data_IF_056880236541
#
_entry.id   IF_056880236541
#
_cell.length_a   1.000
_cell.length_b   1.000
_cell.length_c   1.000
_cell.angle_alpha   90.00
_cell.angle_beta   90.00
_cell.angle_gamma   90.00
#
_symmetry.space_group_name_H-M   'P 1'
#
loop_
_entity.id
_entity.type
_entity.pdbx_description
1 polymer ?
#
# COMPACT_ATOMS: atom_id res chain seq x y z
N UNK A 1 4.56 26.88 12.79
CA UNK A 1 4.46 26.29 13.86
C UNK A 1 4.80 25.03 14.28
N UNK A 2 6.04 24.86 14.72
CA UNK A 2 6.94 23.72 14.72
C UNK A 2 6.30 22.66 15.87
N UNK A 3 5.16 21.76 15.47
CA UNK A 3 5.31 20.96 16.35
C UNK A 3 6.14 19.54 16.67
N UNK A 4 6.73 20.04 18.02
CA UNK A 4 7.56 18.32 18.01
C UNK A 4 6.95 17.38 18.60
N UNK A 5 6.69 16.37 18.28
CA UNK A 5 6.63 15.16 18.34
C UNK A 5 7.01 14.86 19.43
N UNK A 6 7.22 14.77 20.70
CA UNK A 6 8.17 13.80 21.82
C UNK A 6 6.91 13.15 22.14
N UNK A 7 7.51 11.07 21.73
CA UNK A 7 7.31 9.80 21.92
C UNK A 7 8.19 9.77 22.57
N UNK A 8 7.42 9.83 24.18
CA UNK A 8 8.10 9.35 25.33
C UNK A 8 7.94 7.76 25.51
N UNK A 9 8.61 6.74 25.07
CA UNK A 9 7.90 5.62 25.39
C UNK A 9 8.20 5.32 27.07
N UNK A 10 6.96 4.50 27.76
CA UNK A 10 7.46 4.08 29.07
C UNK A 10 7.82 2.69 28.88
N UNK A 11 8.61 2.08 29.48
CA UNK A 11 8.68 0.52 29.43
C UNK A 11 7.91 -0.14 30.20
N UNK A 12 6.54 -1.06 29.70
CA UNK A 12 5.85 -1.57 30.68
C UNK A 12 6.14 -3.25 30.16
N UNK A 13 6.08 -3.77 31.90
CA UNK A 13 6.63 -4.99 32.28
C UNK A 13 5.89 -6.08 31.27
N UNK A 14 6.38 -6.88 30.44
CA UNK A 14 6.42 -8.38 30.37
C UNK A 14 5.81 -8.82 30.62
N UNK A 15 4.65 -9.34 30.39
CA UNK A 15 3.11 -10.18 30.73
C UNK A 15 2.20 -10.21 30.42
N UNK A 16 1.98 -10.52 29.01
CA UNK A 16 0.09 -10.43 28.59
C UNK A 16 0.96 -11.35 27.44
N UNK A 17 0.40 -12.61 27.70
CA UNK A 17 -0.07 -13.45 27.17
C UNK A 17 -1.00 -13.67 25.29
N UNK A 18 -0.25 -13.22 24.46
CA UNK A 18 -1.37 -13.25 22.98
C UNK A 18 -1.40 -14.08 22.82
N UNK A 19 -2.71 -14.69 22.76
CA UNK A 19 -4.05 -15.71 22.09
C UNK A 19 -3.81 -15.22 20.81
N UNK A 20 -2.96 -16.12 20.04
CA UNK A 20 -2.83 -16.19 18.18
C UNK A 20 -4.27 -16.72 18.04
N UNK A 21 -5.07 -16.12 17.61
CA UNK A 21 -6.62 -16.43 16.81
C UNK A 21 -5.87 -16.61 15.25
N UNK A 22 -6.02 -17.71 15.20
CA UNK A 22 -5.74 -18.77 14.05
C UNK A 22 -6.65 -17.74 12.63
N UNK A 23 -6.29 -17.13 12.19
CA UNK A 23 -7.23 -16.61 10.66
C UNK A 23 -6.88 -17.76 9.67
N UNK A 24 -8.46 -18.10 9.65
CA UNK A 24 -8.92 -19.04 8.38
C UNK A 24 -8.77 -18.49 7.04
N UNK A 25 -8.45 -18.24 6.10
CA UNK A 25 -8.24 -17.80 4.67
C UNK A 25 -9.02 -18.47 3.99
N UNK A 26 -10.57 -17.93 3.40
CA UNK A 26 -11.49 -18.45 2.70
C UNK A 26 -11.04 -18.60 1.19
N UNK A 27 -10.20 -19.74 0.72
CA UNK A 27 -10.31 -19.63 -0.84
C UNK A 27 -9.97 -21.33 -0.81
N UNK A 28 -11.32 -21.75 -0.50
CA UNK A 28 -11.56 -22.95 -1.50
C UNK A 28 -13.10 -23.67 -1.94
N UNK A 29 -13.26 -23.05 -3.32
CA UNK A 29 -14.60 -23.40 -3.96
C UNK A 29 -13.85 -23.20 -4.88
N UNK A 30 -12.77 -23.75 -5.74
CA UNK A 30 -13.64 -24.18 -7.28
C UNK A 30 -13.59 -25.62 -7.45
N UNK A 31 -14.45 -25.78 -7.89
CA UNK A 31 -15.32 -27.09 -8.34
C UNK A 31 -15.57 -27.44 -9.52
N UNK A 32 -14.33 -28.34 -9.86
CA UNK A 32 -14.21 -28.74 -11.27
C UNK A 32 -15.73 -29.10 -11.83
N UNK A 33 -16.01 -29.48 -12.49
CA UNK A 33 -17.42 -29.42 -13.61
C UNK A 33 -16.50 -30.29 -15.10
N UNK A 34 -16.63 -31.74 -15.26
CA UNK A 34 -16.35 -32.58 -16.14
C UNK A 34 -17.19 -32.83 -16.91
N UNK A 35 -16.79 -32.74 -17.83
CA UNK A 35 -17.23 -33.79 -18.66
C UNK A 35 -18.57 -34.28 -19.43
N UNK A 36 -18.70 -34.01 -20.73
CA UNK A 36 -19.77 -34.39 -21.18
C UNK A 36 -20.16 -34.47 -23.05
N UNK A 37 -19.06 -35.51 -23.31
CA UNK A 37 -19.53 -36.38 -24.48
C UNK A 37 -20.65 -36.61 -24.72
N UNK A 38 -20.95 -35.78 -26.09
CA UNK A 38 -22.06 -36.86 -26.81
C UNK A 38 -21.82 -36.61 -28.44
N UNK A 39 -21.67 -37.47 -29.11
CA UNK A 39 -21.56 -38.09 -30.44
C UNK A 39 -22.63 -38.57 -30.80
N UNK A 40 -23.53 -38.35 -32.37
CA UNK A 40 -24.16 -38.93 -32.97
C UNK A 40 -25.53 -38.06 -33.56
N UNK A 41 -25.49 -38.03 -34.26
CA UNK A 41 -26.47 -38.20 -35.27
C UNK A 41 -26.42 -38.19 -36.48
N UNK A 42 -25.90 -38.85 -37.84
CA UNK A 42 -26.31 -38.72 -39.33
C UNK A 42 -27.41 -38.58 -39.80
N UNK A 43 -27.86 -37.80 -40.65
CA UNK A 43 -28.56 -38.48 -41.83
C UNK A 43 -28.85 -37.11 -42.80
N UNK A 44 -28.35 -37.35 -44.49
CA UNK A 44 -28.92 -37.92 -45.17
C UNK A 44 -29.55 -36.65 -46.09
N UNK A 45 -29.28 -36.52 -47.05
CA UNK A 45 -29.77 -36.63 -48.34
C UNK A 45 -30.73 -35.92 -48.80
N UNK A 46 -31.33 -34.83 -49.59
CA UNK A 46 -31.88 -35.11 -50.51
C UNK A 46 -31.88 -33.90 -51.46
N UNK A 47 -31.93 -33.36 -52.51
CA UNK A 47 -32.33 -32.98 -53.94
C UNK A 47 -33.61 -32.12 -54.08
N UNK A 48 -33.22 -31.21 -54.34
CA UNK A 48 -34.35 -29.88 -54.59
C UNK A 48 -33.69 -29.12 -55.54
N UNK A 49 -33.23 -29.29 -56.08
CA UNK A 49 -33.04 -28.27 -57.80
C UNK A 49 -34.37 -27.85 -57.75
N UNK A 50 -34.29 -26.18 -57.38
CA UNK A 50 -35.58 -25.48 -58.03
C UNK A 50 -34.67 -23.96 -58.58
N UNK A 51 -34.90 -24.15 -59.79
CA UNK A 51 -34.53 -22.92 -60.46
C UNK A 51 -35.63 -21.37 -60.78
N UNK A 52 -35.72 -20.77 -60.46
CA UNK A 52 -36.37 -19.34 -60.54
C UNK A 52 -36.61 -18.27 -59.01
N UNK A 53 -36.00 -17.23 -59.34
CA UNK A 53 -36.77 -16.12 -60.46
C UNK A 53 -36.27 -15.13 -59.69
N UNK A 54 -35.14 -14.53 -60.75
CA UNK A 54 -34.58 -12.68 -60.98
C UNK A 54 -35.92 -11.32 -60.61
N UNK A 55 -35.00 -10.83 -58.75
CA UNK A 55 -36.30 -9.95 -58.96
C UNK A 55 -34.89 -8.84 -58.43
N UNK A 56 -34.20 -8.32 -59.58
CA UNK A 56 -33.59 -7.17 -59.00
C UNK A 56 -34.84 -6.30 -57.82
N UNK A 57 -34.86 -6.22 -56.75
CA UNK A 57 -35.13 -5.00 -56.18
C UNK A 57 -34.03 -4.29 -55.39
N UNK A 58 -33.26 -3.64 -56.05
CA UNK A 58 -32.53 -2.34 -55.04
C UNK A 58 -33.37 -1.84 -54.17
N UNK A 59 -33.21 -2.31 -53.24
CA UNK A 59 -33.64 -1.59 -52.33
C UNK A 59 -32.41 -0.84 -51.33
N UNK A 60 -32.73 0.17 -52.00
CA UNK A 60 -32.03 1.20 -51.23
C UNK A 60 -32.41 1.90 -49.64
N UNK A 61 -31.55 0.64 -49.20
CA UNK A 61 -31.93 0.75 -47.63
C UNK A 61 -30.87 2.06 -47.03
N UNK A 62 -31.78 2.84 -46.36
CA UNK A 62 -31.08 4.33 -46.34
C UNK A 62 -29.98 3.93 -45.40
N UNK A 63 -29.18 3.64 -44.97
CA UNK A 63 -28.16 3.99 -44.03
C UNK A 63 -28.76 4.98 -42.92
N UNK A 64 -29.06 4.73 -42.07
CA UNK A 64 -29.90 5.59 -40.72
C UNK A 64 -28.08 5.99 -40.26
N UNK A 65 -27.73 7.42 -40.89
CA UNK A 65 -26.91 8.04 -40.13
C UNK A 65 -27.55 8.08 -38.54
N UNK A 66 -26.67 7.39 -37.71
CA UNK A 66 -26.60 7.89 -36.31
C UNK A 66 -26.67 9.22 -36.33
N UNK A 67 -27.49 10.12 -35.60
CA UNK A 67 -26.97 11.59 -35.45
C UNK A 67 -25.94 11.46 -34.46
N UNK A 68 -24.83 11.37 -34.72
CA UNK A 68 -24.03 11.65 -33.55
C UNK A 68 -24.38 13.14 -32.99
N UNK A 69 -24.77 12.92 -31.65
CA UNK A 69 -25.18 14.69 -30.92
C UNK A 69 -23.82 14.55 -30.61
N UNK A 70 -23.59 15.98 -31.21
CA UNK A 70 -22.30 16.45 -31.08
C UNK A 70 -22.78 17.22 -29.43
N UNK A 71 -21.56 17.47 -28.42
CA UNK A 71 -22.01 17.47 -26.65
C UNK A 71 -22.03 19.28 -27.47
N UNK A 72 -23.09 20.11 -26.63
CA UNK A 72 -23.49 21.51 -26.75
C UNK A 72 -22.32 22.18 -25.87
N UNK A 73 -21.85 23.43 -26.37
CA UNK A 73 -21.12 23.97 -25.10
C UNK A 73 -21.24 24.25 -24.22
N UNK A 74 -22.82 24.32 -24.04
CA UNK A 74 -23.25 24.76 -22.96
C UNK A 74 -23.16 23.53 -21.52
N UNK A 75 -23.14 22.37 -22.64
CA UNK A 75 -23.26 21.03 -21.35
C UNK A 75 -22.21 20.55 -21.27
N UNK A 76 -20.97 21.11 -21.90
CA UNK A 76 -19.55 21.39 -21.59
C UNK A 76 -19.32 22.50 -20.23
N UNK A 77 -19.87 23.25 -20.36
CA UNK A 77 -20.20 24.33 -19.57
C UNK A 77 -20.27 24.05 -18.12
N UNK A 78 -21.43 23.53 -18.13
CA UNK A 78 -22.00 22.60 -16.89
C UNK A 78 -21.36 21.42 -16.06
N UNK A 79 -20.75 21.18 -17.13
CA UNK A 79 -19.90 19.66 -16.83
C UNK A 79 -18.19 20.39 -16.14
N UNK A 80 -17.51 21.35 -16.47
CA UNK A 80 -16.39 21.73 -15.99
C UNK A 80 -17.26 22.46 -14.59
N UNK A 81 -18.09 23.66 -14.35
CA UNK A 81 -18.70 23.84 -13.36
C UNK A 81 -18.61 22.93 -12.18
N UNK A 82 -19.51 21.05 -12.26
CA UNK A 82 -19.66 20.71 -11.51
C UNK A 82 -18.79 20.00 -11.18
N UNK A 83 -17.44 19.84 -12.12
CA UNK A 83 -15.78 19.20 -11.16
C UNK A 83 -15.49 20.10 -10.77
N UNK A 84 -15.77 21.43 -10.80
CA UNK A 84 -15.02 22.30 -10.60
C UNK A 84 -15.59 22.65 -9.00
N UNK A 85 -16.63 22.83 -8.69
CA UNK A 85 -17.49 22.45 -7.09
C UNK A 85 -16.59 21.67 -6.93
N UNK A 86 -17.09 20.58 -7.51
CA UNK A 86 -16.72 18.70 -6.56
C UNK A 86 -15.26 18.84 -5.91
N UNK A 87 -14.22 19.18 -6.97
CA UNK A 87 -12.82 19.39 -7.11
C UNK A 87 -12.78 20.56 -5.89
N UNK A 88 -12.88 21.09 -5.33
CA UNK A 88 -12.64 22.23 -4.27
C UNK A 88 -13.21 21.91 -2.56
N UNK A 89 -14.41 20.78 -3.18
CA UNK A 89 -14.99 20.28 -1.46
C UNK A 89 -14.26 18.82 -1.11
N UNK A 90 -13.54 18.26 -2.16
CA UNK A 90 -12.10 17.18 -2.36
C UNK A 90 -10.96 17.98 -1.41
N UNK A 91 -10.64 18.78 -1.92
CA UNK A 91 -9.59 20.00 -1.59
C UNK A 91 -9.22 19.76 -0.28
N UNK A 92 -10.38 20.59 0.29
CA UNK A 92 -10.86 20.93 1.70
C UNK A 92 -10.73 19.56 2.67
N UNK A 93 -11.07 18.33 1.88
CA UNK A 93 -11.13 17.44 3.12
C UNK A 93 -9.36 16.59 3.00
N UNK A 94 -9.02 16.50 1.96
CA UNK A 94 -7.70 15.80 1.61
C UNK A 94 -6.56 16.39 2.52
N UNK A 95 -6.38 17.86 2.38
CA UNK A 95 -4.87 18.14 3.04
C UNK A 95 -4.85 17.76 4.20
N UNK A 96 -5.90 17.86 4.95
CA UNK A 96 -5.60 17.78 6.79
C UNK A 96 -5.45 16.12 6.71
N UNK A 97 -5.97 15.21 5.79
CA UNK A 97 -6.08 13.78 5.69
C UNK A 97 -4.08 13.26 5.67
N UNK A 98 -3.42 14.32 4.87
CA UNK A 98 -2.27 14.16 4.95
C UNK A 98 -1.31 14.06 5.91
N UNK A 99 -1.63 15.25 6.29
CA UNK A 99 -0.63 15.29 7.74
C UNK A 99 -0.76 14.45 8.95
N UNK A 100 -1.93 14.40 9.22
CA UNK A 100 -2.47 12.79 9.63
C UNK A 100 -1.56 11.71 9.13
N UNK A 101 -1.70 11.38 8.14
CA UNK A 101 -0.92 10.27 7.57
C UNK A 101 0.39 10.04 7.44
N UNK A 102 1.14 11.04 7.57
CA UNK A 102 2.47 11.90 7.96
C UNK A 102 2.81 11.08 9.46
N UNK A 103 2.24 11.62 10.13
CA UNK A 103 2.44 11.77 11.47
C UNK A 103 1.98 10.23 12.45
N UNK A 104 1.13 9.31 11.55
CA UNK A 104 0.75 7.66 11.93
C UNK A 104 2.24 6.91 11.55
N UNK A 105 2.81 7.65 9.93
CA UNK A 105 3.83 7.17 9.31
C UNK A 105 5.04 7.16 10.60
N UNK A 106 5.13 8.34 10.62
CA UNK A 106 6.29 8.69 11.62
C UNK A 106 6.18 7.74 13.17
N UNK A 107 5.15 7.42 13.65
CA UNK A 107 4.52 6.64 14.69
C UNK A 107 5.41 5.36 14.41
N UNK A 108 4.83 5.30 13.84
CA UNK A 108 5.34 3.59 13.08
C UNK A 108 6.76 3.01 12.43
N UNK A 109 7.46 4.32 12.15
CA UNK A 109 8.56 4.11 11.73
C UNK A 109 9.54 4.32 13.00
N UNK A 110 9.19 4.90 13.69
CA UNK A 110 9.70 5.37 15.50
C UNK A 110 9.90 3.86 15.99
N UNK A 111 8.42 2.91 15.87
CA UNK A 111 8.32 1.84 16.85
C UNK A 111 8.97 0.75 15.83
N UNK A 112 9.33 0.84 14.26
CA UNK A 112 10.19 -0.21 13.93
C UNK A 112 11.43 0.03 14.88
N UNK A 113 12.15 1.67 14.43
CA UNK A 113 13.33 1.08 15.60
C UNK A 113 13.80 1.47 16.32
N UNK A 114 13.08 1.42 17.41
CA UNK A 114 12.35 1.06 18.45
C UNK A 114 13.05 -0.77 19.22
N UNK A 115 12.05 -1.17 18.14
CA UNK A 115 12.25 -2.94 18.40
C UNK A 115 13.62 -2.81 17.65
N UNK A 116 14.02 -2.17 16.56
CA UNK A 116 16.01 -2.81 16.46
C UNK A 116 16.76 -2.46 17.44
N UNK A 117 16.38 -1.33 18.20
CA UNK A 117 17.32 -1.22 19.38
C UNK A 117 16.71 -2.00 20.03
N UNK A 118 16.25 -2.65 20.92
CA UNK A 118 15.67 -3.53 22.18
C UNK A 118 16.38 -4.77 21.65
N UNK A 119 16.54 -5.39 20.28
CA UNK A 119 17.07 -6.63 19.67
C UNK A 119 18.49 -6.08 19.32
N UNK A 120 18.98 -4.86 19.12
CA UNK A 120 20.54 -4.58 19.49
C UNK A 120 20.66 -4.78 20.95
N UNK A 121 20.04 -4.50 22.09
CA UNK A 121 20.48 -4.63 23.45
C UNK A 121 20.63 -5.51 23.83
N UNK A 122 19.52 -6.93 23.14
CA UNK A 122 19.79 -8.04 23.49
C UNK A 122 21.04 -9.17 23.44
N UNK A 123 21.56 -8.57 21.79
CA UNK A 123 22.35 -9.44 21.16
C UNK A 123 23.60 -8.85 22.21
N UNK A 124 23.97 -7.19 22.02
CA UNK A 124 24.66 -6.87 22.47
C UNK A 124 24.86 -6.26 24.02
N UNK A 125 24.03 -6.53 24.88
CA UNK A 125 23.96 -5.81 26.14
C UNK A 125 23.73 -4.47 26.49
N UNK A 126 23.81 -3.72 25.25
CA UNK A 126 24.30 -1.83 25.66
C UNK A 126 23.29 -1.94 24.25
N UNK A 127 22.69 -0.26 24.31
CA UNK A 127 22.44 0.49 23.40
C UNK A 127 23.45 1.07 22.33
N UNK A 128 22.91 1.05 20.87
CA UNK A 128 24.59 1.99 20.32
C UNK A 128 25.05 3.39 20.91
N UNK A 129 26.09 3.41 21.09
CA UNK A 129 26.24 4.85 21.37
C UNK A 129 26.03 6.00 20.55
N UNK A 130 25.72 7.44 21.60
CA UNK A 130 25.56 8.42 20.65
C UNK A 130 25.94 8.99 19.31
N UNK A 131 27.18 8.57 19.40
CA UNK A 131 28.14 8.75 18.28
C UNK A 131 28.23 7.71 17.15
N UNK A 132 27.48 6.60 17.08
CA UNK A 132 27.41 5.89 16.51
C UNK A 132 25.85 5.96 15.57
N UNK A 133 25.10 6.40 16.42
CA UNK A 133 24.05 6.59 16.15
C UNK A 133 22.85 5.40 15.67
N UNK A 134 21.83 5.55 14.84
CA UNK A 134 21.01 4.90 14.60
C UNK A 134 21.74 3.72 13.15
N UNK A 135 22.90 4.49 12.48
CA UNK A 135 23.70 3.48 11.96
C UNK A 135 24.33 2.24 12.43
N UNK A 136 24.86 1.92 13.99
CA UNK A 136 24.67 0.92 14.25
C UNK A 136 23.70 -0.26 14.33
N UNK A 137 22.44 -0.11 14.02
CA UNK A 137 21.87 -1.17 13.53
C UNK A 137 21.64 -1.68 12.01
N UNK A 138 22.41 -1.11 11.24
CA UNK A 138 22.53 -1.37 9.71
C UNK A 138 23.86 -2.30 9.81
N UNK A 139 25.15 -2.23 10.56
CA UNK A 139 26.38 -2.14 10.28
C UNK A 139 26.94 -2.08 11.84
N UNK A 140 27.62 -3.42 11.96
CA UNK A 140 28.60 -3.25 13.78
C UNK A 140 28.88 -2.05 13.74
N UNK A 141 29.34 -1.17 15.09
CA UNK A 141 30.41 0.14 14.77
C UNK A 141 31.80 -0.47 15.14
N UNK A 142 32.37 0.43 14.91
CA UNK A 142 33.43 0.14 15.15
C UNK A 142 33.93 0.09 17.11
N UNK A 143 32.89 1.06 17.34
CA UNK A 143 32.68 0.98 19.06
C UNK A 143 32.38 -0.24 19.59
N UNK A 144 32.24 -1.22 18.89
CA UNK A 144 31.36 -2.79 19.82
C UNK A 144 32.16 -3.32 20.68
N UNK A 145 32.48 -3.52 21.55
CA UNK A 145 33.16 -4.36 22.45
C UNK A 145 33.27 -5.62 21.99
N UNK A 146 32.26 -6.85 21.78
CA UNK A 146 32.10 -7.54 21.60
C UNK A 146 31.55 -8.17 19.76
N UNK A 147 32.13 -7.70 18.40
CA UNK A 147 31.56 -7.91 17.44
C UNK A 147 31.16 -9.27 16.24
N UNK A 148 31.18 -10.08 17.98
CA UNK A 148 30.89 -11.81 17.64
C UNK A 148 29.39 -11.87 17.55
N UNK A 149 28.88 -10.92 18.62
CA UNK A 149 27.71 -10.91 18.86
C UNK A 149 26.84 -10.52 17.94
N UNK A 150 27.01 -9.83 17.04
CA UNK A 150 26.06 -8.40 16.54
C UNK A 150 25.52 -9.67 15.40
N UNK A 151 24.63 -9.35 15.30
CA UNK A 151 23.62 -10.31 13.94
C UNK A 151 24.23 -10.00 12.78
N UNK A 152 24.45 -10.79 11.98
CA UNK A 152 24.97 -11.14 10.88
C UNK A 152 23.41 -10.59 10.09
N UNK A 153 23.47 -9.31 9.53
CA UNK A 153 22.78 -8.85 8.38
C UNK A 153 22.12 -7.49 8.99
N UNK A 154 22.03 -7.00 10.21
CA UNK A 154 22.16 -6.05 10.86
C UNK A 154 20.70 -6.18 11.77
N UNK A 155 19.81 -5.22 11.96
CA UNK A 155 18.69 -5.36 13.09
C UNK A 155 18.20 -4.69 12.38
N UNK A 156 17.85 -4.08 11.02
CA UNK A 156 17.18 -3.29 10.30
C UNK A 156 17.47 -3.18 8.95
N UNK A 157 17.08 -3.63 7.67
CA UNK A 157 17.32 -3.92 6.36
C UNK A 157 17.90 -2.41 6.34
N UNK A 158 16.98 -1.49 6.26
CA UNK A 158 16.98 0.05 5.94
C UNK A 158 16.55 1.13 6.93
N UNK A 159 17.79 1.93 6.99
CA UNK A 159 16.98 2.89 8.22
C UNK A 159 16.23 4.06 7.56
N UNK A 160 14.64 4.24 7.90
CA UNK A 160 13.74 4.97 6.91
C UNK A 160 14.10 6.54 7.61
N UNK A 161 13.81 7.44 6.28
CA UNK A 161 13.67 9.03 6.91
C UNK A 161 12.48 9.28 7.32
N UNK A 162 12.13 10.01 7.99
CA UNK A 162 10.78 10.52 8.30
C UNK A 162 9.84 10.96 7.16
N UNK A 163 8.88 11.28 7.36
CA UNK A 163 7.77 11.57 6.43
C UNK A 163 8.02 13.01 5.63
N UNK A 164 8.74 14.04 5.91
CA UNK A 164 9.14 15.30 5.88
C UNK A 164 10.68 14.96 4.48
N UNK A 165 11.28 13.52 4.88
CA UNK A 165 12.30 13.65 4.05
C UNK A 165 13.78 13.64 5.14
N UNK A 166 13.91 14.00 6.47
CA UNK A 166 14.92 14.50 7.53
C UNK A 166 15.20 12.80 8.10
N UNK A 167 16.47 12.80 8.73
CA UNK A 167 16.72 11.29 9.41
C UNK A 167 15.80 11.79 11.07
N UNK A 168 15.90 10.29 11.42
CA UNK A 168 15.33 10.44 12.96
C UNK A 168 16.49 10.57 13.74
N UNK A 169 16.22 11.56 14.69
CA UNK A 169 17.59 11.99 15.62
C UNK A 169 17.56 10.89 17.00
N UNK A 170 18.29 10.57 17.37
CA UNK A 170 19.06 9.43 17.84
C UNK A 170 19.88 10.13 19.27
N UNK A 171 19.35 9.91 20.62
CA UNK A 171 20.20 10.35 21.81
C UNK A 171 19.94 9.01 22.94
N UNK A 172 21.44 9.15 23.86
CA UNK A 172 21.30 8.12 24.54
C UNK A 172 22.21 9.04 25.43
N UNK A 173 22.04 8.70 26.53
CA UNK A 173 21.14 8.67 27.30
C UNK A 173 19.50 9.55 26.70
N UNK A 174 18.33 9.01 27.22
CA UNK A 174 17.26 9.72 26.58
C UNK A 174 16.82 10.62 27.76
N UNK A 175 16.33 11.37 27.80
CA UNK A 175 15.49 12.56 28.81
C UNK A 175 14.87 11.55 30.03
N UNK A 176 14.03 10.75 29.53
CA UNK A 176 13.00 10.15 30.37
C UNK A 176 13.15 8.61 29.91
N UNK A 177 14.01 7.84 29.46
CA UNK A 177 14.31 6.77 29.17
C UNK A 177 15.47 6.29 29.08
N UNK A 178 15.47 4.94 28.05
CA UNK A 178 17.58 4.60 28.02
C UNK A 178 17.88 5.65 26.22
N UNK A 179 16.94 6.12 25.64
CA UNK A 179 17.08 6.62 24.97
C UNK A 179 16.30 7.29 24.31
N UNK A 180 16.13 8.27 23.44
CA UNK A 180 15.35 9.48 22.92
C UNK A 180 15.17 9.18 21.56
N UNK A 181 14.15 9.05 20.17
CA UNK A 181 14.38 9.00 19.11
C UNK A 181 13.10 10.31 18.73
N UNK A 182 14.18 10.59 18.13
CA UNK A 182 12.86 12.59 17.65
C UNK A 182 13.16 12.31 16.19
N UNK A 183 11.48 12.67 15.21
CA UNK A 183 11.67 13.09 14.26
C UNK A 183 11.11 14.77 14.56
N UNK A 184 12.01 15.58 13.56
CA UNK A 184 12.37 17.09 13.12
C UNK A 184 10.88 17.74 12.63
N UNK A 185 10.20 17.03 11.63
CA UNK A 185 9.14 17.30 10.84
C UNK A 185 8.89 18.12 10.07
#
# INVERSE_FOLDING_TARGET
>A
MLTRILTSVRATPVGARMKISRWRAPFDRLGANGGGHNPSSRRSAEHGFTFMRRSAEHGFTPVRRSAEHGFTLVELMVVIVIIGLLATIVAINVIPATDTARIEKAKADISTIEQALEQYRLDNLTYPAGTDGLQALLTPPASLTQPQRYRRGGYIKKLPNDPWGRPYSYTVPGRKGAFDIVSLG
#
